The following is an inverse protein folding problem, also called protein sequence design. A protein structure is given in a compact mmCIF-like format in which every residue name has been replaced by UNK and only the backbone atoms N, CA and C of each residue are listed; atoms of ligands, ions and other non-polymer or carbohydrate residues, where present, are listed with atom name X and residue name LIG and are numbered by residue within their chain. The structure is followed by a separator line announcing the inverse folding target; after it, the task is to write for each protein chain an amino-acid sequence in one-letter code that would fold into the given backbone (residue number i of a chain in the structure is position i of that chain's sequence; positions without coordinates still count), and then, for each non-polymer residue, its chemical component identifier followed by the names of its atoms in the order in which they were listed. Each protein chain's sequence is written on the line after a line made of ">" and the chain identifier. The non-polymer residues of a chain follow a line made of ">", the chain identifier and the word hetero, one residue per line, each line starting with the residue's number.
data_IF_356190351319
#
_entry.id   IF_356190351319
#
_cell.length_a   1.000
_cell.length_b   1.000
_cell.length_c   1.000
_cell.angle_alpha   90.00
_cell.angle_beta   90.00
_cell.angle_gamma   90.00
#
_symmetry.space_group_name_H-M   'P 1'
#
loop_
_entity.id
_entity.type
_entity.pdbx_description
1 polymer ?
#
# COMPACT_ATOMS: atom_id res chain seq x y z
N UNK A 1 30.46 -10.20 -17.85
CA UNK A 1 29.38 -10.87 -17.79
C UNK A 1 28.57 -10.31 -16.01
N UNK A 2 27.99 -9.49 -16.13
CA UNK A 2 27.87 -8.20 -15.53
C UNK A 2 26.35 -7.54 -15.66
N UNK A 3 25.26 -8.25 -16.63
CA UNK A 3 24.27 -7.27 -17.28
C UNK A 3 22.85 -8.10 -16.76
N UNK A 4 22.95 -9.35 -15.94
CA UNK A 4 21.48 -9.68 -15.62
C UNK A 4 20.88 -9.60 -14.64
N UNK A 5 22.17 -9.05 -13.28
CA UNK A 5 21.18 -8.95 -12.07
C UNK A 5 20.06 -8.18 -11.98
N UNK A 6 20.35 -6.83 -12.88
CA UNK A 6 19.66 -5.89 -13.09
C UNK A 6 18.17 -5.70 -13.68
N UNK A 7 18.33 -6.81 -14.64
CA UNK A 7 17.01 -6.61 -14.98
C UNK A 7 15.70 -7.97 -14.65
N UNK A 8 15.72 -8.77 -13.55
CA UNK A 8 15.25 -9.89 -13.17
C UNK A 8 14.92 -9.47 -11.42
N UNK A 9 15.39 -8.21 -10.82
CA UNK A 9 15.25 -8.05 -9.63
C UNK A 9 14.23 -7.35 -8.69
N UNK A 10 13.50 -6.79 -10.05
CA UNK A 10 11.95 -5.95 -9.83
C UNK A 10 11.13 -6.71 -11.15
N UNK A 11 11.28 -7.33 -12.09
CA UNK A 11 10.20 -7.86 -12.71
C UNK A 11 8.87 -7.91 -12.37
N UNK A 12 7.94 -6.92 -12.20
CA UNK A 12 6.86 -7.06 -11.75
C UNK A 12 5.43 -7.90 -12.62
N UNK A 13 6.07 -8.11 -13.49
CA UNK A 13 5.17 -8.79 -14.80
C UNK A 13 5.04 -10.37 -14.30
N UNK A 14 6.54 -10.93 -13.63
CA UNK A 14 7.48 -12.02 -13.48
C UNK A 14 7.33 -12.76 -11.93
N UNK A 15 7.43 -11.57 -11.04
CA UNK A 15 7.74 -11.53 -9.63
C UNK A 15 6.75 -11.13 -8.90
N UNK A 16 5.93 -11.61 -8.19
CA UNK A 16 4.98 -11.23 -6.74
C UNK A 16 5.24 -10.26 -5.83
N UNK A 17 6.36 -10.77 -5.88
CA UNK A 17 7.25 -10.06 -4.69
C UNK A 17 7.27 -9.04 -4.00
N UNK A 18 7.41 -8.42 -4.53
CA UNK A 18 7.52 -6.51 -4.35
C UNK A 18 6.00 -5.83 -4.19
N UNK A 19 4.74 -6.71 -4.48
CA UNK A 19 3.30 -6.54 -3.82
C UNK A 19 3.58 -6.81 -2.21
N UNK A 20 4.02 -8.22 -2.19
CA UNK A 20 3.99 -8.78 -0.97
C UNK A 20 5.15 -7.78 0.58
N UNK A 21 5.74 -7.54 -0.33
CA UNK A 21 6.65 -6.56 0.40
C UNK A 21 6.17 -5.09 0.98
N UNK A 22 5.73 -4.65 -0.59
CA UNK A 22 4.94 -3.11 0.07
C UNK A 22 3.45 -3.26 1.09
N UNK A 23 2.74 -4.41 0.36
CA UNK A 23 2.31 -4.86 1.97
C UNK A 23 2.33 -4.96 2.80
N UNK A 24 3.43 -5.29 3.65
CA UNK A 24 3.86 -5.49 4.26
C UNK A 24 4.36 -4.72 5.15
N UNK A 25 5.29 -4.02 4.42
CA UNK A 25 5.66 -1.90 4.82
C UNK A 25 4.50 -1.55 5.22
N UNK A 26 3.32 -1.49 4.21
CA UNK A 26 2.09 -1.05 4.86
C UNK A 26 1.18 -1.63 5.82
N UNK A 27 1.19 -2.64 6.48
CA UNK A 27 0.99 -3.03 7.37
C UNK A 27 1.64 -3.18 8.89
N UNK A 28 3.07 -2.46 8.45
CA UNK A 28 3.96 -2.14 9.84
C UNK A 28 3.29 -0.80 9.82
N UNK A 29 3.29 -0.05 8.86
CA UNK A 29 2.83 1.65 9.07
C UNK A 29 1.50 1.36 9.70
N UNK A 30 0.91 0.45 9.41
CA UNK A 30 -0.52 0.05 10.26
C UNK A 30 -0.72 -0.13 11.54
N UNK A 31 0.40 -0.96 11.58
CA UNK A 31 1.02 -1.55 13.47
C UNK A 31 1.20 0.27 14.27
N UNK A 32 2.04 0.78 13.50
CA UNK A 32 2.93 1.94 14.26
C UNK A 32 1.36 2.74 14.52
N UNK A 33 0.76 3.08 13.29
CA UNK A 33 -0.72 3.87 13.55
C UNK A 33 -1.18 3.50 14.83
N UNK A 34 -1.72 2.17 15.00
CA UNK A 34 -2.03 1.60 16.28
C UNK A 34 -1.64 2.09 17.66
N UNK A 35 -0.22 1.96 17.35
CA UNK A 35 0.86 1.99 19.00
C UNK A 35 1.28 3.06 19.04
N UNK A 36 0.71 4.44 18.02
CA UNK A 36 1.16 5.74 18.58
C UNK A 36 0.13 6.04 19.04
N UNK A 37 -1.09 5.80 18.76
CA UNK A 37 -2.33 5.96 19.75
C UNK A 37 -2.45 5.68 21.30
N UNK A 38 -1.25 4.90 21.70
CA UNK A 38 -1.30 4.79 23.00
C UNK A 38 -0.90 5.77 24.42
N UNK A 39 -1.58 5.34 24.93
CA UNK A 39 -1.23 6.58 25.85
C UNK A 39 0.11 6.66 26.79
N UNK A 40 1.48 5.88 26.53
CA UNK A 40 2.39 5.54 26.61
C UNK A 40 3.26 6.11 25.63
N UNK A 41 2.70 6.56 24.32
CA UNK A 41 3.56 6.70 23.25
C UNK A 41 3.53 8.22 22.63
N UNK A 42 3.12 8.48 23.93
CA UNK A 42 2.59 10.44 23.22
C UNK A 42 3.37 11.06 22.90
N UNK A 43 4.44 10.88 22.75
CA UNK A 43 5.59 12.05 22.12
C UNK A 43 5.37 11.45 20.86
N UNK A 44 5.10 10.47 20.35
CA UNK A 44 4.85 9.97 19.05
C UNK A 44 3.47 10.50 18.32
N UNK A 45 2.53 10.52 19.08
CA UNK A 45 1.31 10.86 19.34
C UNK A 45 0.94 11.89 17.51
N UNK A 46 1.56 12.66 17.20
CA UNK A 46 1.97 13.86 16.34
C UNK A 46 2.51 12.99 14.76
N UNK A 47 3.06 11.76 14.98
CA UNK A 47 2.83 11.27 13.55
C UNK A 47 2.38 10.77 13.28
N UNK A 48 0.89 10.25 14.34
CA UNK A 48 -0.53 8.49 14.08
C UNK A 48 -0.86 8.99 12.96
N UNK A 49 -1.39 10.42 12.63
CA UNK A 49 -1.96 10.42 10.87
C UNK A 49 -1.13 9.71 9.86
N UNK A 50 -0.08 10.25 9.97
CA UNK A 50 1.11 10.24 8.95
C UNK A 50 1.29 9.03 8.90
N UNK A 51 1.51 8.24 9.82
CA UNK A 51 1.63 6.43 9.66
C UNK A 51 0.37 6.17 9.20
N UNK A 52 -0.59 6.63 9.47
CA UNK A 52 -2.13 6.04 9.01
C UNK A 52 -2.07 6.18 7.36
N UNK A 53 -2.07 7.63 7.09
CA UNK A 53 -2.08 7.46 5.58
C UNK A 53 -0.87 6.94 4.77
N UNK A 54 0.29 6.89 5.30
CA UNK A 54 1.39 6.31 4.59
C UNK A 54 0.80 4.73 4.47
N UNK A 55 0.56 4.04 5.63
CA UNK A 55 0.34 2.86 5.56
C UNK A 55 -0.88 2.36 4.38
N UNK A 56 -1.99 2.96 4.02
CA UNK A 56 -2.84 2.83 3.26
C UNK A 56 -2.18 3.16 2.01
N UNK A 57 -1.69 3.83 1.96
CA UNK A 57 -0.75 4.19 0.37
C UNK A 57 0.04 3.35 -0.02
N UNK A 58 0.60 2.74 1.12
CA UNK A 58 1.75 1.27 0.87
C UNK A 58 0.60 0.29 0.24
N UNK A 59 -0.52 0.50 1.06
CA UNK A 59 -1.23 -1.05 0.58
C UNK A 59 -2.12 -1.17 -0.37
N UNK A 60 -1.99 0.67 -1.22
CA UNK A 60 -2.75 0.51 -1.97
C UNK A 60 -1.86 -0.17 -3.20
N UNK A 61 -0.71 0.50 -2.92
CA UNK A 61 0.05 0.37 -4.08
C UNK A 61 1.15 -1.18 -4.14
N UNK A 62 0.69 -2.38 -2.87
CA UNK A 62 0.90 -3.29 -3.12
C UNK A 62 -0.38 -4.12 -3.86
N UNK A 63 -1.35 -3.74 -3.90
CA UNK A 63 -2.10 -4.09 -4.09
C UNK A 63 -2.82 -3.68 -6.18
N UNK A 64 -2.01 -2.42 -5.89
CA UNK A 64 -1.65 -2.53 -7.73
C UNK A 64 -0.43 -3.20 -8.52
N UNK A 65 0.66 -3.20 -7.54
CA UNK A 65 1.60 -3.94 -7.96
C UNK A 65 1.07 -5.48 -8.38
N UNK A 66 0.20 -5.95 -7.54
CA UNK A 66 -0.15 -7.02 -7.56
C UNK A 66 -0.76 -7.39 -8.69
N UNK A 67 -1.37 -6.98 -9.53
CA UNK A 67 -2.46 -7.00 -10.56
C UNK A 67 -1.57 -6.68 -11.48
N UNK A 68 -0.56 -6.18 -11.60
CA UNK A 68 -0.16 -6.32 -12.92
C UNK A 68 0.76 -7.62 -13.04
N UNK A 69 1.29 -8.10 -12.00
CA UNK A 69 1.56 -9.59 -12.34
C UNK A 69 -0.11 -10.65 -13.00
N UNK A 70 -1.24 -10.50 -12.48
CA UNK A 70 -2.03 -11.08 -12.69
C UNK A 70 -2.91 -10.56 -13.83
N UNK A 71 -2.87 -9.49 -14.18
CA UNK A 71 -2.93 -8.99 -15.88
C UNK A 71 -2.34 -9.87 -16.40
N UNK A 72 -1.05 -10.47 -16.52
CA UNK A 72 -0.41 -11.31 -17.30
C UNK A 72 -0.75 -12.78 -17.52
N UNK A 73 -1.05 -13.27 -16.10
CA UNK A 73 -0.76 -14.94 -15.93
C UNK A 73 -2.48 -15.30 -15.19
N UNK A 74 -3.34 -14.20 -15.02
CA UNK A 74 -4.40 -14.97 -14.10
C UNK A 74 -5.73 -13.26 -14.52
N UNK A 75 -6.22 -13.56 -15.78
CA UNK A 75 -6.69 -12.29 -16.13
C UNK A 75 -8.39 -12.51 -15.12
N UNK A 76 -8.72 -13.67 -14.82
CA UNK A 76 -10.30 -13.72 -13.78
C UNK A 76 -9.97 -12.87 -12.18
N UNK A 77 -8.80 -13.18 -12.10
CA UNK A 77 -8.23 -12.29 -10.38
C UNK A 77 -8.26 -11.07 -10.88
N UNK A 78 -7.23 -10.66 -11.76
CA UNK A 78 -7.08 -9.61 -12.47
C UNK A 78 -8.83 -8.85 -12.18
N UNK A 79 -9.79 -8.89 -13.09
CA UNK A 79 -10.96 -8.32 -12.97
C UNK A 79 -11.72 -8.08 -11.66
N UNK A 80 -11.75 -9.42 -10.40
CA UNK A 80 -12.28 -8.52 -9.26
C UNK A 80 -11.15 -7.85 -8.64
N UNK A 81 -9.53 -8.11 -8.40
CA UNK A 81 -8.88 -7.45 -8.16
C UNK A 81 -8.82 -5.54 -8.21
N UNK A 82 -9.53 -5.69 -9.97
CA UNK A 82 -9.57 -4.57 -9.85
C UNK A 82 -11.17 -3.38 -9.40
N UNK A 83 -12.15 -3.94 -9.05
CA UNK A 83 -13.11 -3.59 -8.45
C UNK A 83 -12.52 -3.22 -6.93
N UNK A 84 -11.87 -4.27 -6.22
CA UNK A 84 -11.54 -3.69 -4.84
C UNK A 84 -10.02 -2.51 -5.03
N UNK A 85 -9.63 -2.49 -6.21
CA UNK A 85 -8.74 -1.08 -6.45
C UNK A 85 -9.23 0.24 -6.59
N UNK A 86 -10.80 0.28 -7.26
CA UNK A 86 -11.61 1.31 -7.11
C UNK A 86 -12.23 1.62 -6.39
N UNK A 87 -12.63 0.56 -4.90
CA UNK A 87 -13.34 0.74 -3.87
C UNK A 87 -11.82 1.65 -2.55
N UNK A 88 -10.77 1.03 -2.68
CA UNK A 88 -9.60 1.51 -2.05
C UNK A 88 -8.63 2.88 -2.41
N UNK A 89 -9.26 3.11 -3.59
CA UNK A 89 -8.96 4.56 -3.92
C UNK A 89 -10.06 5.48 -3.81
N UNK A 90 -11.63 5.30 -3.76
CA UNK A 90 -12.27 5.76 -3.36
C UNK A 90 -12.26 6.44 -1.80
N UNK A 91 -11.99 5.22 -1.30
CA UNK A 91 -12.01 5.14 0.04
C UNK A 91 -10.36 6.01 0.47
N UNK A 92 -9.46 6.10 -0.18
CA UNK A 92 -8.50 7.13 -0.41
C UNK A 92 -8.94 8.32 -0.44
N UNK A 93 -9.86 8.30 -1.25
CA UNK A 93 -10.02 10.27 -1.82
C UNK A 93 -10.85 10.64 -0.48
N UNK A 94 -11.74 9.75 -0.14
CA UNK A 94 -12.37 9.81 1.20
C UNK A 94 -11.71 10.54 2.69
N UNK A 95 -10.16 9.97 2.96
CA UNK A 95 -9.91 9.55 3.83
C UNK A 95 -8.79 11.34 3.70
N UNK A 96 -8.74 11.38 2.31
CA UNK A 96 -8.01 12.92 2.18
C UNK A 96 -8.39 13.85 2.20
N UNK A 97 -10.20 13.62 1.76
CA UNK A 97 -10.68 14.74 2.02
C UNK A 97 -11.23 14.78 3.15
N UNK A 98 -11.60 14.07 4.11
CA UNK A 98 -12.22 14.45 5.45
C UNK A 98 -10.84 14.73 6.21
N UNK A 99 -9.48 14.45 6.36
CA UNK A 99 -8.79 14.53 7.30
C UNK A 99 -7.20 15.20 6.66
N UNK A 100 -7.73 15.49 5.35
CA UNK A 100 -6.66 17.03 4.93
C UNK A 100 -7.71 18.27 4.17
N UNK A 101 -8.47 18.20 4.25
CA UNK A 101 -9.30 19.16 3.41
C UNK A 101 -10.77 19.67 4.40
N UNK A 102 -11.18 18.87 4.90
CA UNK A 102 -11.89 19.56 6.34
C UNK A 102 -11.86 19.94 7.34
N UNK A 103 -10.26 19.73 8.06
CA UNK A 103 -10.03 20.06 8.89
C UNK A 103 -9.20 20.95 8.62
N UNK A 104 -8.75 22.11 7.59
CA UNK A 104 -8.71 23.27 7.14
C UNK A 104 -9.21 24.38 7.32
#
# INVERSE_FOLDING_TARGET
>A
MSERFSSDLFDIKNDRRLSVYLYRLGFGFWLLYIVSGARFMHAFSVYRTDFGVFSFFLMVLGLSTSMVYDYYHQPLEFDQKKKWLIISYVALAGVIYFFILRNR
#
